data_IF_188934192751
#
_entry.id   IF_188934192751
#
_cell.length_a   1.000
_cell.length_b   1.000
_cell.length_c   1.000
_cell.angle_alpha   90.00
_cell.angle_beta   90.00
_cell.angle_gamma   90.00
#
_symmetry.space_group_name_H-M   'P 1'
#
loop_
_entity.id
_entity.type
_entity.pdbx_description
1 polymer ?
#
# COMPACT_ATOMS: atom_id res chain seq x y z
N UNK A 1 -2.41 21.29 -12.72
CA UNK A 1 -1.80 20.49 -11.45
C UNK A 1 -1.09 21.44 -10.33
N UNK A 2 -2.15 21.39 -9.41
CA UNK A 2 -1.74 22.12 -8.42
C UNK A 2 -2.81 21.41 -7.01
N UNK A 3 -3.69 20.40 -7.19
CA UNK A 3 -5.27 19.91 -7.03
C UNK A 3 -4.80 18.57 -6.96
N UNK A 4 -4.89 17.99 -5.29
CA UNK A 4 -5.08 16.25 -4.91
C UNK A 4 -6.00 16.06 -3.90
N UNK A 5 -5.92 14.79 -4.05
CA UNK A 5 -7.16 14.44 -2.74
C UNK A 5 -6.66 13.74 -2.28
N UNK A 6 -6.90 13.73 -0.82
CA UNK A 6 -6.54 12.90 0.53
C UNK A 6 -7.79 12.51 1.29
N UNK A 7 -7.53 11.00 1.19
CA UNK A 7 -8.82 10.14 2.01
C UNK A 7 -8.24 9.10 2.94
N UNK A 8 -8.93 9.02 3.81
CA UNK A 8 -8.69 7.92 4.52
C UNK A 8 -9.86 7.42 5.09
N UNK A 9 -10.05 6.01 4.99
CA UNK A 9 -11.21 4.76 4.58
C UNK A 9 -11.20 4.25 5.76
N UNK A 10 -12.10 2.82 6.15
CA UNK A 10 -12.50 2.27 7.24
C UNK A 10 -12.34 0.54 6.60
N UNK A 11 -12.90 0.88 5.40
CA UNK A 11 -13.03 -0.96 4.67
C UNK A 11 -13.30 -0.21 2.82
N UNK A 12 -13.55 -1.66 2.49
CA UNK A 12 -13.90 -1.49 1.21
C UNK A 12 -12.83 -0.69 0.27
N UNK A 13 -11.54 -0.53 0.43
CA UNK A 13 -10.72 0.16 -0.51
C UNK A 13 -10.87 0.17 -2.19
N UNK A 14 -11.02 -1.38 -2.15
CA UNK A 14 -10.60 -1.29 -3.66
C UNK A 14 -11.97 -0.83 -4.80
N UNK A 15 -13.36 -0.79 -3.65
CA UNK A 15 -14.33 -0.27 -4.54
C UNK A 15 -14.46 1.71 -4.59
N UNK A 16 -13.70 1.92 -3.38
CA UNK A 16 -13.34 3.07 -2.93
C UNK A 16 -12.46 4.11 -4.24
N UNK A 17 -11.41 3.51 -4.31
CA UNK A 17 -10.46 3.65 -5.31
C UNK A 17 -11.09 3.78 -6.69
N UNK A 18 -11.98 2.51 -6.99
CA UNK A 18 -12.19 2.64 -8.09
C UNK A 18 -13.32 3.99 -8.01
N UNK A 19 -14.43 4.40 -7.48
CA UNK A 19 -15.34 4.97 -7.46
C UNK A 19 -14.34 6.39 -7.60
N UNK A 20 -13.44 6.77 -6.37
CA UNK A 20 -12.57 8.36 -6.68
C UNK A 20 -12.23 8.23 -8.00
N UNK A 21 -11.39 7.22 -8.98
CA UNK A 21 -10.66 7.41 -10.05
C UNK A 21 -11.49 7.92 -11.05
N UNK A 22 -12.81 7.23 -11.17
CA UNK A 22 -13.78 7.39 -12.27
C UNK A 22 -14.48 8.89 -12.01
N UNK A 23 -14.35 9.43 -10.45
CA UNK A 23 -14.50 11.12 -10.53
C UNK A 23 -13.65 11.95 -10.82
N UNK A 24 -12.21 11.91 -10.29
CA UNK A 24 -11.21 12.42 -9.97
C UNK A 24 -10.05 12.43 -11.30
N UNK A 25 -10.22 11.90 -12.07
CA UNK A 25 -8.68 10.97 -12.95
C UNK A 25 -9.57 12.17 -14.25
N UNK A 26 -10.86 12.32 -14.58
CA UNK A 26 -11.15 13.07 -15.66
C UNK A 26 -10.46 14.78 -15.37
N UNK A 27 -10.48 14.55 -14.29
CA UNK A 27 -10.11 16.18 -13.81
C UNK A 27 -8.38 16.45 -13.59
N UNK A 28 -7.79 15.52 -13.79
CA UNK A 28 -6.28 15.58 -13.78
C UNK A 28 -5.80 15.76 -12.14
N UNK A 29 -6.87 14.90 -10.63
CA UNK A 29 -6.97 14.95 -9.41
C UNK A 29 -6.44 13.88 -9.10
N UNK A 30 -5.00 13.55 -8.68
CA UNK A 30 -4.46 12.53 -8.17
C UNK A 30 -4.94 12.31 -6.39
N UNK A 31 -5.16 10.64 -6.05
CA UNK A 31 -5.23 10.38 -4.70
C UNK A 31 -4.64 9.95 -3.85
N UNK A 32 -4.42 10.41 -2.84
CA UNK A 32 -3.64 10.19 -1.50
C UNK A 32 -4.38 9.57 -0.85
N UNK A 33 -4.09 8.38 -0.17
CA UNK A 33 -5.56 7.86 0.84
C UNK A 33 -4.22 7.10 1.78
N UNK A 34 -5.51 6.31 2.89
CA UNK A 34 -4.89 5.13 3.72
C UNK A 34 -5.74 4.81 4.81
N UNK A 35 -5.58 3.68 4.86
CA UNK A 35 -6.84 2.72 5.61
C UNK A 35 -6.99 2.54 7.07
N UNK A 36 -7.46 3.36 7.83
CA UNK A 36 -7.58 3.31 9.04
C UNK A 36 -7.58 1.92 9.74
N UNK A 37 -6.67 1.63 10.68
CA UNK A 37 -6.78 0.37 11.57
C UNK A 37 -6.40 0.99 13.08
N UNK A 38 -5.99 -0.70 13.60
CA UNK A 38 -5.91 -0.29 15.29
C UNK A 38 -6.91 -0.07 16.06
N UNK A 39 -7.87 -0.29 15.57
CA UNK A 39 -9.23 0.22 16.73
C UNK A 39 -9.32 -0.69 17.88
N UNK A 40 -9.33 0.12 19.44
CA UNK A 40 -9.68 -1.15 20.43
C UNK A 40 -10.38 -2.08 20.27
N UNK A 41 -10.21 -3.43 21.16
CA UNK A 41 -11.18 -4.84 20.90
C UNK A 41 -12.02 -4.36 21.04
N UNK A 42 -13.09 -5.23 20.11
CA UNK A 42 -14.23 -4.94 20.13
C UNK A 42 -15.30 -3.35 19.45
N UNK A 43 -14.33 -3.02 19.11
CA UNK A 43 -14.54 -1.72 18.97
C UNK A 43 -14.63 -1.39 16.84
N UNK A 44 -15.24 -0.98 15.78
CA UNK A 44 -14.76 -0.50 14.93
C UNK A 44 -13.83 0.85 14.86
N UNK A 45 -13.40 0.28 13.41
CA UNK A 45 -12.28 1.83 12.81
C UNK A 45 -13.19 2.51 12.33
N UNK A 46 -13.30 4.11 13.10
CA UNK A 46 -13.87 5.14 12.50
C UNK A 46 -13.50 6.21 11.61
N UNK A 47 -14.01 6.83 11.13
CA UNK A 47 -13.59 8.38 10.63
C UNK A 47 -14.39 9.29 10.76
N UNK A 48 -13.65 10.60 11.04
CA UNK A 48 -14.49 12.18 11.76
C UNK A 48 -14.38 12.62 10.59
N UNK A 49 -15.74 13.22 10.56
CA UNK A 49 -16.31 14.72 10.12
C UNK A 49 -16.82 15.52 10.79
N UNK A 50 -16.15 17.07 10.92
CA UNK A 50 -17.27 18.13 11.52
C UNK A 50 -17.58 17.47 12.80
N UNK A 51 -16.82 17.12 13.63
CA UNK A 51 -17.28 16.31 14.87
C UNK A 51 -17.85 15.32 15.19
N UNK A 52 -18.97 14.57 14.37
CA UNK A 52 -19.55 13.31 13.96
C UNK A 52 -18.31 12.21 13.51
N UNK A 53 -18.67 11.04 14.25
CA UNK A 53 -17.91 10.04 13.46
C UNK A 53 -18.83 8.73 12.96
N UNK A 54 -17.89 8.55 12.28
CA UNK A 54 -18.63 7.49 10.84
C UNK A 54 -18.18 6.07 11.16
N UNK A 55 -18.92 5.11 11.07
CA UNK A 55 -18.34 3.69 10.92
C UNK A 55 -18.44 3.39 9.16
N UNK A 56 -18.06 2.26 8.55
CA UNK A 56 -17.82 1.77 7.31
C UNK A 56 -17.98 2.80 6.59
N UNK A 57 -16.97 3.90 6.26
CA UNK A 57 -16.94 5.33 5.45
C UNK A 57 -15.83 6.06 5.17
N UNK A 58 -15.30 6.51 4.38
CA UNK A 58 -14.36 7.32 3.92
C UNK A 58 -14.95 9.06 4.29
N UNK A 59 -13.40 9.78 4.59
CA UNK A 59 -13.76 11.33 4.83
C UNK A 59 -12.29 11.59 3.90
N UNK A 60 -12.66 12.60 3.16
CA UNK A 60 -11.56 12.81 2.09
C UNK A 60 -11.50 14.64 1.90
N UNK A 61 -10.60 15.29 1.47
CA UNK A 61 -10.31 16.35 1.40
C UNK A 61 -9.60 17.15 -0.13
N UNK A 62 -10.48 17.67 -1.02
CA UNK A 62 -9.65 18.16 -2.48
C UNK A 62 -8.92 19.40 -1.88
N UNK A 63 -8.05 19.21 -2.07
CA UNK A 63 -7.16 20.43 -1.58
C UNK A 63 -6.27 20.95 -2.92
N UNK A 64 -6.56 22.30 -3.07
CA UNK A 64 -5.31 22.97 -3.88
C UNK A 64 -4.87 23.95 -3.77
N UNK A 65 -3.28 23.32 -4.07
CA UNK A 65 -2.45 24.80 -3.82
C UNK A 65 -2.80 25.61 -4.47
N UNK A 66 -2.90 26.74 -4.14
CA UNK A 66 -2.86 28.73 -4.61
C UNK A 66 -1.79 28.73 -5.43
N UNK A 67 -0.28 28.35 -4.58
CA UNK A 67 0.95 29.26 -4.34
C UNK A 67 1.89 28.86 -5.46
N UNK A 68 1.74 27.42 -5.57
CA UNK A 68 2.56 26.36 -6.47
C UNK A 68 1.75 25.17 -7.02
N UNK A 69 2.64 23.92 -7.19
CA UNK A 69 2.01 22.67 -7.50
C UNK A 69 1.58 21.80 -6.47
N UNK A 70 1.14 21.10 -6.64
CA UNK A 70 0.61 19.42 -5.97
C UNK A 70 0.92 18.63 -6.46
N UNK A 71 1.23 17.45 -6.15
CA UNK A 71 1.45 16.42 -6.87
C UNK A 71 1.36 14.77 -5.95
N UNK A 72 1.22 13.63 -6.10
CA UNK A 72 1.05 12.34 -5.35
C UNK A 72 1.76 11.47 -5.89
N UNK A 73 2.90 11.02 -4.89
CA UNK A 73 3.94 9.86 -4.98
C UNK A 73 3.65 9.02 -4.55
N UNK A 74 3.90 7.40 -4.85
CA UNK A 74 4.19 6.21 -4.40
C UNK A 74 5.67 5.29 -4.33
N UNK A 75 5.84 4.53 -3.26
CA UNK A 75 7.34 4.34 -2.89
C UNK A 75 6.94 3.01 -2.60
N UNK A 76 7.18 1.95 -3.71
CA UNK A 76 7.21 0.33 -3.01
C UNK A 76 9.00 0.37 -3.10
N UNK A 77 8.97 -0.51 -1.83
CA UNK A 77 10.72 -1.11 -1.46
C UNK A 77 10.85 -2.36 -2.04
N UNK A 78 9.95 -3.03 -2.51
CA UNK A 78 9.87 -4.85 -2.98
C UNK A 78 10.05 -4.62 -4.52
N UNK A 79 11.05 -5.63 -4.77
CA UNK A 79 11.26 -6.01 -6.42
C UNK A 79 10.50 -7.26 -6.61
N UNK A 80 10.32 -8.16 -7.81
CA UNK A 80 10.28 -8.86 -8.34
C UNK A 80 11.23 -10.10 -8.23
N UNK A 81 11.27 -11.55 -7.14
CA UNK A 81 12.01 -11.99 -6.70
C UNK A 81 12.49 -13.09 -8.27
N UNK A 82 11.86 -13.24 -8.60
CA UNK A 82 12.16 -13.38 -10.58
C UNK A 82 10.95 -13.37 -11.20
N UNK A 83 11.95 -13.52 -12.97
CA UNK A 83 10.40 -13.34 -13.44
C UNK A 83 9.37 -14.17 -13.57
N UNK A 84 9.29 -15.31 -13.06
CA UNK A 84 8.79 -16.47 -12.44
C UNK A 84 7.35 -16.06 -12.15
N UNK A 85 5.63 -16.36 -12.67
CA UNK A 85 4.69 -15.30 -12.30
C UNK A 85 3.53 -16.80 -12.02
N UNK A 86 2.83 -16.90 -11.26
CA UNK A 86 1.84 -17.87 -11.20
C UNK A 86 0.64 -17.24 -11.36
N UNK A 87 -0.87 -17.91 -11.53
CA UNK A 87 -2.08 -17.29 -11.93
C UNK A 87 -2.62 -17.60 -10.80
N UNK A 88 -3.74 -17.64 -10.20
CA UNK A 88 -4.74 -16.93 -9.14
C UNK A 88 -5.71 -18.20 -9.49
N UNK A 89 -5.80 -19.53 -9.43
CA UNK A 89 -6.78 -20.23 -10.43
C UNK A 89 -7.94 -20.38 -9.30
N UNK A 90 -8.04 -20.39 -8.35
CA UNK A 90 -9.20 -19.98 -7.16
C UNK A 90 -8.78 -19.85 -5.69
N UNK A 91 -9.21 -18.60 -6.47
CA UNK A 91 -9.81 -17.15 -5.03
C UNK A 91 -11.19 -17.57 -4.43
N UNK A 92 -11.04 -17.09 -3.35
CA UNK A 92 -12.32 -16.28 -2.46
C UNK A 92 -11.90 -14.65 -2.32
N UNK A 93 -12.62 -14.13 -3.29
CA UNK A 93 -12.37 -12.81 -3.41
C UNK A 93 -13.22 -11.71 -2.03
N UNK A 94 -14.31 -12.61 -1.22
CA UNK A 94 -14.92 -12.12 -0.84
C UNK A 94 -14.51 -12.16 1.23
N UNK A 95 -13.50 -12.97 1.09
CA UNK A 95 -12.59 -13.40 2.38
C UNK A 95 -11.07 -13.02 2.09
N UNK A 96 -10.85 -12.37 0.57
CA UNK A 96 -9.84 -11.94 0.39
C UNK A 96 -8.74 -13.19 0.15
N UNK A 97 -9.04 -14.71 -0.18
CA UNK A 97 -8.20 -15.75 -0.08
C UNK A 97 -7.68 -16.23 -1.53
N UNK A 98 -6.64 -16.75 -1.53
CA UNK A 98 -5.90 -17.34 -2.29
C UNK A 98 -5.73 -18.65 -2.23
N UNK A 99 -6.71 -19.41 -2.84
CA UNK A 99 -6.70 -21.39 -2.60
C UNK A 99 -5.87 -22.03 -3.36
N UNK A 100 -5.86 -21.35 -4.83
CA UNK A 100 -4.78 -22.26 -4.99
C UNK A 100 -3.68 -21.18 -6.48
N UNK A 101 -2.82 -21.43 -6.82
CA UNK A 101 -1.57 -20.94 -7.42
C UNK A 101 -1.42 -22.26 -8.23
N UNK A 102 -1.54 -21.97 -9.07
CA UNK A 102 -1.50 -22.96 -10.79
C UNK A 102 -1.87 -24.42 -10.42
N UNK A 103 -3.13 -24.15 -9.69
CA UNK A 103 -4.21 -25.65 -9.26
C UNK A 103 -3.24 -26.53 -8.29
N UNK A 104 -2.45 -25.87 -7.72
CA UNK A 104 -1.80 -26.60 -6.36
C UNK A 104 -2.16 -25.34 -5.21
N UNK A 105 -1.84 -25.77 -3.60
CA UNK A 105 -2.68 -25.02 -2.60
C UNK A 105 -1.54 -24.17 -2.84
N UNK A 106 -1.96 -22.34 -2.52
CA UNK A 106 -1.15 -21.16 -2.76
C UNK A 106 0.05 -21.02 -1.90
N UNK A 107 -0.36 -22.08 -0.46
CA UNK A 107 1.16 -22.07 0.23
C UNK A 107 2.18 -23.39 -0.10
N UNK A 108 1.88 -24.31 -0.41
CA UNK A 108 2.83 -25.16 -0.80
C UNK A 108 3.23 -24.25 -2.68
N UNK A 109 3.00 -23.73 -3.29
CA UNK A 109 3.31 -22.81 -4.14
C UNK A 109 4.45 -21.76 -3.65
N UNK A 110 4.01 -21.11 -2.38
CA UNK A 110 4.92 -20.14 -1.97
C UNK A 110 6.24 -20.78 -1.15
N UNK A 111 5.88 -21.77 -0.50
CA UNK A 111 6.73 -22.75 0.10
C UNK A 111 7.82 -22.94 -0.40
N UNK A 112 7.40 -23.79 -1.54
CA UNK A 112 8.45 -24.33 -2.44
C UNK A 112 9.38 -23.49 -3.45
N UNK A 113 8.85 -22.15 -3.44
CA UNK A 113 9.69 -21.42 -4.40
C UNK A 113 10.48 -20.13 -3.37
N UNK A 114 9.69 -19.66 -2.43
CA UNK A 114 10.68 -18.78 -1.58
C UNK A 114 11.46 -19.40 -0.55
N UNK A 115 11.10 -21.14 -0.37
CA UNK A 115 11.91 -21.71 0.69
C UNK A 115 11.53 -21.71 2.00
N UNK A 116 10.50 -20.85 2.20
CA UNK A 116 10.25 -20.70 3.92
C UNK A 116 9.00 -21.83 4.30
N UNK A 117 9.34 -22.78 5.68
CA UNK A 117 8.38 -23.30 6.15
C UNK A 117 6.93 -22.63 5.91
N UNK A 118 5.67 -23.43 5.77
CA UNK A 118 4.85 -23.24 5.44
C UNK A 118 3.77 -22.49 6.74
N UNK A 119 4.63 -22.76 8.11
CA UNK A 119 4.05 -22.16 9.42
C UNK A 119 4.70 -20.56 9.41
N UNK A 120 5.75 -20.69 8.69
CA UNK A 120 6.58 -19.18 8.35
C UNK A 120 6.45 -18.47 7.67
N UNK A 121 5.46 -18.82 6.57
CA UNK A 121 4.70 -17.88 5.28
C UNK A 121 4.18 -16.30 5.88
N UNK A 122 3.50 -16.79 7.04
CA UNK A 122 3.05 -15.38 7.17
C UNK A 122 3.85 -14.08 8.18
N UNK A 123 4.71 -14.68 9.02
CA UNK A 123 5.63 -14.27 9.36
C UNK A 123 6.89 -13.64 8.24
N UNK A 124 7.13 -14.57 7.18
CA UNK A 124 7.47 -14.13 6.00
C UNK A 124 7.18 -12.69 5.53
N UNK A 125 6.11 -12.46 5.29
CA UNK A 125 5.54 -11.00 4.65
C UNK A 125 6.35 -10.14 4.49
N UNK A 126 7.21 -9.89 5.49
CA UNK A 126 8.14 -8.28 5.54
C UNK A 126 9.60 -8.84 4.80
N UNK A 127 9.54 -9.79 4.43
CA UNK A 127 10.51 -10.51 3.32
C UNK A 127 9.91 -10.47 1.75
N UNK A 128 9.17 -11.26 1.89
CA UNK A 128 8.56 -11.95 0.31
C UNK A 128 6.89 -12.00 0.43
N UNK A 129 6.46 -10.57 0.05
CA UNK A 129 5.06 -11.06 -0.27
C UNK A 129 4.36 -11.25 -1.08
N UNK A 130 3.31 -11.30 -1.37
CA UNK A 130 2.94 -11.59 -2.88
C UNK A 130 2.90 -10.16 -3.48
N UNK A 131 2.86 -10.13 -4.93
CA UNK A 131 2.67 -9.08 -5.62
C UNK A 131 1.68 -9.37 -6.86
N UNK A 132 0.70 -8.47 -6.97
CA UNK A 132 -0.54 -8.62 -8.26
C UNK A 132 0.44 -7.58 -9.32
N UNK A 133 0.19 -8.06 -10.67
CA UNK A 133 0.50 -7.51 -11.74
C UNK A 133 -0.44 -7.32 -12.20
N UNK A 134 -0.70 -5.55 -12.42
CA UNK A 134 -1.53 -4.91 -13.32
C UNK A 134 -0.66 -3.68 -14.58
N UNK A 135 -0.81 -4.15 -15.43
CA UNK A 135 0.04 -3.81 -16.72
C UNK A 135 1.24 -4.00 -16.63
N UNK A 136 2.17 -2.89 -16.67
CA UNK A 136 4.05 -2.69 -16.18
C UNK A 136 3.93 -3.23 -14.67
N UNK A 137 3.23 -2.67 -13.68
CA UNK A 137 3.69 -2.82 -12.28
C UNK A 137 3.04 -4.12 -11.48
N UNK A 138 3.56 -4.28 -10.32
CA UNK A 138 3.38 -4.90 -9.66
C UNK A 138 3.14 -4.48 -8.01
N UNK A 139 1.65 -4.93 -7.47
CA UNK A 139 1.00 -3.91 -6.56
C UNK A 139 1.14 -4.95 -5.47
N UNK A 140 1.65 -4.97 -4.43
CA UNK A 140 1.62 -5.74 -3.29
C UNK A 140 0.52 -6.37 -2.96
N UNK A 141 0.24 -7.36 -2.19
CA UNK A 141 -1.22 -7.89 -1.58
C UNK A 141 -0.69 -8.82 -0.17
N UNK A 142 -0.22 -7.81 0.78
CA UNK A 142 0.10 -8.29 1.93
C UNK A 142 -0.49 -9.54 2.84
N UNK A 143 0.21 -10.88 2.82
CA UNK A 143 -1.11 -11.75 3.55
C UNK A 143 -0.53 -11.63 4.93
N UNK A 144 -2.54 -12.13 5.61
CA UNK A 144 -2.20 -12.26 6.74
C UNK A 144 -2.35 -13.48 7.56
N UNK A 145 -3.29 -13.90 6.87
CA UNK A 145 -3.20 -15.52 7.47
C UNK A 145 -3.15 -16.48 6.49
N UNK A 146 -3.11 -17.80 6.75
CA UNK A 146 -3.03 -19.05 6.28
C UNK A 146 -4.26 -20.15 7.04
N UNK A 147 -5.08 -21.09 6.59
CA UNK A 147 -5.78 -21.87 7.36
C UNK A 147 -5.08 -23.19 7.05
N UNK A 148 -5.24 -24.04 7.38
CA UNK A 148 -4.92 -25.47 7.44
C UNK A 148 -5.26 -26.13 5.92
N UNK A 149 -5.59 -25.76 5.23
CA UNK A 149 -5.80 -26.10 3.94
C UNK A 149 -5.22 -25.54 2.70
N UNK A 150 -3.65 -24.45 3.61
CA UNK A 150 -2.96 -23.59 2.87
C UNK A 150 -3.73 -22.65 1.65
N UNK A 151 -5.16 -22.08 1.75
CA UNK A 151 -5.28 -20.93 1.44
C UNK A 151 -4.69 -19.79 2.08
N UNK A 152 -4.34 -18.92 1.44
CA UNK A 152 -3.24 -17.52 1.78
C UNK A 152 -4.41 -16.42 2.05
N UNK A 153 -4.28 -15.87 2.99
CA UNK A 153 -5.63 -14.84 3.11
C UNK A 153 -5.21 -14.07 3.28
N UNK A 154 -5.55 -12.28 2.63
CA UNK A 154 -4.54 -10.50 2.48
C UNK A 154 -5.48 -10.01 2.24
N UNK A 155 -4.81 -9.02 2.90
CA UNK A 155 -5.46 -7.36 2.91
C UNK A 155 -6.06 -7.53 1.55
N UNK A 156 -5.37 -7.50 0.83
CA UNK A 156 -6.05 -7.05 -0.42
C UNK A 156 -6.63 -7.88 -1.39
N UNK A 157 -7.39 -7.57 -2.23
CA UNK A 157 -8.20 -8.94 -2.94
C UNK A 157 -7.30 -9.36 -4.10
N UNK A 158 -7.23 -10.53 -4.55
CA UNK A 158 -6.90 -11.12 -5.77
C UNK A 158 -8.18 -11.87 -6.12
N UNK A 159 -8.37 -11.68 -7.41
CA UNK A 159 -9.09 -12.43 -8.67
C UNK A 159 -8.37 -13.56 -9.33
N UNK A 160 -9.37 -14.13 -9.68
CA UNK A 160 -9.39 -15.17 -10.77
C UNK A 160 -8.49 -15.01 -11.77
N UNK A 161 -7.63 -15.66 -11.70
CA UNK A 161 -6.58 -15.37 -13.22
C UNK A 161 -5.51 -14.48 -13.11
N UNK A 162 -5.62 -13.42 -12.04
CA UNK A 162 -4.93 -12.76 -11.58
C UNK A 162 -3.20 -12.89 -11.74
N UNK A 163 -2.27 -12.55 -12.47
CA UNK A 163 -0.89 -12.92 -12.35
C UNK A 163 -0.16 -12.47 -10.81
N UNK A 164 0.25 -13.16 -10.09
CA UNK A 164 1.12 -13.10 -9.16
C UNK A 164 2.41 -13.88 -9.25
N UNK A 165 3.37 -12.37 -8.67
CA UNK A 165 4.76 -12.48 -8.19
C UNK A 165 5.09 -12.53 -7.18
N UNK A 166 5.99 -13.54 -6.60
CA UNK A 166 6.79 -13.81 -5.39
C UNK A 166 7.42 -12.24 -5.30
N UNK A 167 7.92 -11.56 -4.07
CA UNK A 167 8.49 -10.43 -4.41
C UNK A 167 9.76 -10.76 -3.25
N UNK A 168 11.03 -10.39 -3.40
CA UNK A 168 11.82 -9.67 -2.53
C UNK A 168 12.13 -8.58 -1.86
N UNK A 169 12.55 -7.61 -0.62
CA UNK A 169 12.84 -6.86 -0.07
C UNK A 169 13.93 -6.40 -1.25
N UNK A 170 14.24 -5.31 -1.95
CA UNK A 170 15.23 -4.19 -2.26
C UNK A 170 16.04 -3.97 -1.29
N UNK A 171 16.92 -3.08 -1.68
CA UNK A 171 17.35 -2.23 -1.16
C UNK A 171 16.77 -0.88 -0.65
N UNK A 172 16.12 -0.80 -0.11
CA UNK A 172 14.67 0.22 0.16
C UNK A 172 15.82 1.05 0.69
N UNK A 173 17.07 1.54 0.89
CA UNK A 173 17.72 2.73 1.88
C UNK A 173 17.83 3.36 -0.05
N UNK A 174 18.60 2.70 -0.40
CA UNK A 174 18.62 2.77 -1.94
C UNK A 174 17.79 2.84 -2.53
N UNK A 175 16.36 2.65 -2.79
CA UNK A 175 15.24 2.92 -2.98
C UNK A 175 14.65 4.47 -2.91
N UNK A 176 14.87 4.46 -1.53
CA UNK A 176 14.17 6.00 -1.10
C UNK A 176 14.81 6.84 -1.29
N UNK A 177 16.12 6.43 -1.08
CA UNK A 177 16.90 8.25 -1.55
C UNK A 177 16.57 8.58 -3.00
N UNK A 178 16.44 7.54 -3.58
CA UNK A 178 16.40 7.64 -5.09
C UNK A 178 14.79 8.51 -5.36
N UNK A 179 14.06 7.84 -4.57
CA UNK A 179 12.75 8.31 -4.53
C UNK A 179 12.63 9.92 -4.13
N UNK A 180 13.13 10.32 -2.99
CA UNK A 180 13.32 11.77 -2.46
C UNK A 180 14.06 12.26 -3.44
N UNK A 181 14.89 11.99 -3.91
CA UNK A 181 15.50 12.54 -5.22
C UNK A 181 14.73 13.03 -6.70
N UNK A 182 13.87 11.82 -6.70
CA UNK A 182 12.53 12.23 -7.77
C UNK A 182 11.87 13.38 -7.75
N UNK A 183 11.41 13.40 -6.18
CA UNK A 183 10.38 14.35 -5.95
C UNK A 183 11.18 15.51 -5.94
N UNK A 184 11.97 15.23 -5.03
CA UNK A 184 12.59 17.07 -4.84
C UNK A 184 12.80 17.29 -6.56
N UNK A 185 13.00 17.23 -7.71
CA UNK A 185 13.89 17.18 -9.44
C UNK A 185 12.42 17.51 -9.50
N UNK A 186 11.27 17.54 -8.98
CA UNK A 186 9.69 17.66 -9.49
C UNK A 186 8.99 18.90 -9.45
N UNK A 187 10.13 19.58 -8.13
CA UNK A 187 9.18 20.78 -7.29
C UNK A 187 10.52 21.53 -7.44
N UNK A 188 10.31 22.63 -7.45
CA UNK A 188 10.96 24.20 -7.37
C UNK A 188 11.71 23.93 -6.10
N UNK A 189 10.38 23.99 -4.81
CA UNK A 189 10.62 24.22 -3.43
C UNK A 189 9.46 23.38 -2.72
N UNK A 190 9.69 22.76 -2.16
CA UNK A 190 8.84 22.09 -1.38
C UNK A 190 8.54 22.24 0.05
N UNK A 191 7.22 22.97 0.14
CA UNK A 191 7.23 23.60 1.70
C UNK A 191 6.22 22.22 2.31
N UNK A 192 5.91 21.45 2.06
CA UNK A 192 5.13 20.11 2.88
C UNK A 192 4.91 18.79 1.84
N UNK A 193 4.92 18.02 2.87
CA UNK A 193 4.83 16.77 2.47
C UNK A 193 4.26 15.50 3.65
N UNK A 194 3.03 15.42 3.25
CA UNK A 194 1.78 14.33 3.73
C UNK A 194 2.31 12.68 3.52
N UNK A 195 2.34 12.26 3.95
CA UNK A 195 2.55 10.75 3.98
C UNK A 195 1.95 9.93 4.56
N UNK A 196 1.41 8.47 4.43
CA UNK A 196 0.72 7.63 4.35
C UNK A 196 2.09 6.67 4.27
N UNK A 197 2.37 5.72 5.40
CA UNK A 197 3.42 4.84 5.23
C UNK A 197 2.21 3.69 5.90
N UNK A 198 2.50 2.48 5.40
CA UNK A 198 1.76 1.38 5.34
C UNK A 198 2.31 0.58 7.20
N UNK A 199 1.76 0.03 7.56
CA UNK A 199 1.77 -0.58 9.48
C UNK A 199 2.72 -1.41 9.06
N UNK A 200 2.79 -2.29 7.66
CA UNK A 200 3.94 -3.38 7.58
C UNK A 200 5.16 -3.32 7.30
N UNK A 201 4.88 -1.70 6.57
CA UNK A 201 6.44 -0.63 6.64
C UNK A 201 7.09 -0.49 7.40
N UNK A 202 5.85 0.23 8.19
CA UNK A 202 6.30 1.02 9.80
C UNK A 202 7.09 -0.20 10.82
N UNK A 203 6.46 -1.57 10.62
CA UNK A 203 7.23 -2.68 11.46
C UNK A 203 8.41 -3.13 11.25
N UNK A 204 8.90 -3.36 9.75
CA UNK A 204 9.78 -3.58 9.13
C UNK A 204 10.83 -2.62 9.55
N UNK A 205 11.10 -1.55 9.55
CA UNK A 205 11.38 -0.25 9.66
C UNK A 205 11.93 -0.25 11.24
N UNK A 206 10.88 -0.30 12.09
CA UNK A 206 11.25 -0.88 13.48
C UNK A 206 11.88 -2.12 14.24
N UNK A 207 11.55 -3.13 13.28
CA UNK A 207 12.88 -3.75 13.39
C UNK A 207 13.98 -4.13 13.07
N UNK A 208 13.93 -3.61 11.94
CA UNK A 208 15.53 -2.78 11.73
C UNK A 208 16.49 -1.81 12.04
N UNK A 209 15.69 -0.92 13.14
CA UNK A 209 15.97 0.27 13.72
C UNK A 209 16.03 1.46 12.81
N UNK A 210 15.49 1.67 11.81
CA UNK A 210 15.71 2.35 10.81
C UNK A 210 14.94 3.49 10.72
N UNK A 211 13.62 3.23 11.43
CA UNK A 211 12.37 4.08 10.87
C UNK A 211 13.06 5.65 11.67
N UNK A 212 13.84 5.94 13.05
CA UNK A 212 14.56 7.41 12.82
C UNK A 212 14.72 7.72 11.85
N UNK A 213 15.82 7.27 11.26
CA UNK A 213 16.47 7.91 9.89
C UNK A 213 15.36 7.77 8.87
N UNK A 214 14.85 7.02 8.40
CA UNK A 214 13.59 7.53 7.65
C UNK A 214 12.92 8.20 7.14
N UNK A 215 12.32 9.02 8.79
CA UNK A 215 11.53 10.23 9.50
C UNK A 215 12.30 11.01 9.13
N UNK A 216 13.83 11.58 9.34
CA UNK A 216 14.86 12.80 9.36
C UNK A 216 14.36 12.57 8.11
N UNK A 217 15.07 12.38 7.17
CA UNK A 217 15.06 11.99 5.73
C UNK A 217 14.27 12.08 4.87
N UNK A 218 12.72 12.10 5.46
CA UNK A 218 11.80 12.39 4.79
C UNK A 218 11.33 13.96 5.20
N UNK A 219 11.86 14.27 6.67
CA UNK A 219 11.64 15.93 6.84
C UNK A 219 12.54 16.57 6.29
N UNK A 220 14.06 15.90 5.92
CA UNK A 220 14.68 16.87 4.58
C UNK A 220 14.11 17.89 3.29
N UNK A 221 13.30 16.89 2.97
CA UNK A 221 12.71 17.47 1.79
C UNK A 221 11.92 18.68 1.61
N UNK A 222 11.25 18.90 3.38
CA UNK A 222 10.27 19.96 3.59
C UNK A 222 9.70 19.94 5.08
N UNK A 223 8.76 20.58 5.42
CA UNK A 223 7.71 20.32 6.22
C UNK A 223 7.14 18.76 6.20
N UNK A 224 7.03 17.93 7.31
CA UNK A 224 7.02 17.08 7.15
C UNK A 224 5.81 16.13 8.20
N UNK A 225 5.06 15.69 7.70
CA UNK A 225 3.75 15.04 8.34
C UNK A 225 3.49 13.17 8.08
N UNK A 226 3.83 12.41 8.81
CA UNK A 226 3.52 10.91 8.39
C UNK A 226 2.53 10.75 9.50
N UNK A 227 1.60 9.22 8.94
CA UNK A 227 1.15 8.81 9.25
C UNK A 227 0.99 7.41 8.88
N UNK A 228 0.99 6.36 9.77
CA UNK A 228 0.66 5.03 10.08
C UNK A 228 -0.85 4.63 8.81
N UNK A 229 -1.05 3.93 7.86
CA UNK A 229 -1.86 3.53 7.26
C UNK A 229 -2.13 1.68 7.32
N UNK A 230 -3.28 0.98 7.52
CA UNK A 230 -3.39 -0.24 7.59
C UNK A 230 -3.47 -0.86 5.77
N UNK A 231 -3.01 0.12 4.55
CA UNK A 231 -3.13 -0.01 3.51
C UNK A 231 -2.75 1.08 2.92
N UNK A 232 -2.20 1.54 1.83
CA UNK A 232 -2.67 2.77 1.08
C UNK A 232 -3.52 2.67 -0.41
N UNK A 233 -3.77 4.11 -0.12
CA UNK A 233 -4.56 4.13 -1.43
C UNK A 233 -3.91 5.90 -2.69
N UNK A 234 -3.73 4.79 -3.39
CA UNK A 234 -2.96 5.99 -4.81
C UNK A 234 -3.47 5.63 -6.21
N UNK A 235 -4.19 6.77 -6.21
CA UNK A 235 -4.96 6.75 -7.52
C UNK A 235 -6.15 5.98 -7.84
N UNK A 236 -5.98 4.72 -8.48
CA UNK A 236 -6.53 3.59 -8.89
C UNK A 236 -6.49 2.59 -7.98
N UNK A 237 -5.53 2.27 -7.18
CA UNK A 237 -5.01 1.44 -6.86
C UNK A 237 -5.26 1.17 -5.15
N UNK A 238 -5.79 0.71 -4.43
CA UNK A 238 -5.50 0.02 -2.97
C UNK A 238 -3.58 -0.70 -2.89
N UNK A 239 -2.91 -0.23 -2.05
CA UNK A 239 -1.96 -0.79 -2.08
C UNK A 239 -1.38 -1.17 -0.76
N UNK A 240 -0.31 -2.50 -0.38
CA UNK A 240 0.04 -2.57 0.89
C UNK A 240 1.87 -2.41 0.91
N UNK A 241 2.33 -2.27 2.01
CA UNK A 241 3.87 -2.30 2.81
C UNK A 241 4.76 -0.96 1.73
N UNK A 242 3.76 0.23 1.26
CA UNK A 242 4.02 1.14 0.15
C UNK A 242 4.27 2.41 1.34
N UNK A 243 4.57 3.55 0.68
CA UNK A 243 4.19 4.68 1.08
C UNK A 243 3.71 5.77 0.18
N UNK A 244 2.70 6.21 0.30
CA UNK A 244 2.12 7.04 -0.52
C UNK A 244 2.30 8.78 0.12
N UNK A 245 2.97 9.43 -0.68
CA UNK A 245 2.60 10.86 -0.20
C UNK A 245 1.68 11.96 -1.07
N UNK A 246 1.34 13.31 -0.74
CA UNK A 246 1.24 14.24 -1.38
C UNK A 246 1.81 15.22 -0.87
N UNK A 247 2.89 16.04 -2.12
CA UNK A 247 3.41 16.79 -1.89
C UNK A 247 3.23 18.21 -2.26
N UNK A 248 3.59 19.40 -1.66
CA UNK A 248 3.13 20.76 -2.12
C UNK A 248 4.55 21.49 -1.70
N UNK A 249 4.35 22.61 -3.09
CA UNK A 249 5.33 23.94 -3.23
C UNK A 249 4.87 24.98 -2.09
#
# INVERSE_FOLDING_TARGET
DNTVCIEFCTNDEEKLVTTFNSCLAPKGIKLAGGTVFGAPDGKKTVVSYNGKIYEDACVFAIIKNTTGKADVFKENIYEKRTDKYHFANRVDTAKKAVIELDGRAAADVYSNEVGVPKDKIVENVFNNPMGRAVGDEVYISSMMDMDSKGALYNYKRINKNDCIYFLSLGDYKNIEKNHREEIRRSFSKISLVFSIDCIYRYLLYQNEKYFGTYANDMASLGGHVGVIGGGEQFNNQHVNQTMVCAVFE
#
